data_IF_947230815801
#
_entry.id   IF_947230815801
#
_cell.length_a   1.000
_cell.length_b   1.000
_cell.length_c   1.000
_cell.angle_alpha   90.00
_cell.angle_beta   90.00
_cell.angle_gamma   90.00
#
_symmetry.space_group_name_H-M   'P 1'
#
loop_
_entity.id
_entity.type
_entity.pdbx_description
1 polymer ?
#
# COMPACT_ATOMS: atom_id res chain seq x y z
N UNK A 1 14.37 -2.46 2.92
CA UNK A 1 13.49 -2.53 2.19
C UNK A 1 12.36 -3.65 3.38
N UNK A 2 11.00 -3.61 3.14
CA UNK A 2 10.27 -4.40 3.97
C UNK A 2 9.56 -5.06 3.11
N UNK A 3 9.52 -6.59 3.13
CA UNK A 3 9.33 -7.23 2.11
C UNK A 3 8.13 -8.68 3.20
N UNK A 4 6.96 -8.97 2.97
CA UNK A 4 6.14 -9.62 2.97
C UNK A 4 6.13 -10.80 1.93
N UNK A 5 6.63 -12.02 3.08
CA UNK A 5 5.92 -13.27 1.94
C UNK A 5 4.21 -13.56 2.33
N UNK A 6 3.65 -13.67 1.27
CA UNK A 6 2.66 -13.33 1.43
C UNK A 6 1.61 -15.19 1.35
N UNK A 7 2.65 -15.70 1.36
CA UNK A 7 2.40 -16.96 1.23
C UNK A 7 0.88 -17.79 0.56
N UNK A 8 0.57 -17.08 -0.62
CA UNK A 8 -0.03 -17.70 -1.82
C UNK A 8 -1.73 -16.58 -1.02
N UNK A 9 -1.44 -15.88 -0.15
CA UNK A 9 -2.77 -15.15 -0.09
C UNK A 9 -2.67 -14.01 -0.83
N UNK A 10 -3.68 -13.79 -1.59
CA UNK A 10 -3.53 -12.53 -2.27
C UNK A 10 -3.59 -11.30 -1.67
N UNK A 11 -3.21 -10.15 -2.23
CA UNK A 11 -3.95 -8.82 -1.49
C UNK A 11 -5.06 -8.65 -1.74
N UNK A 12 -5.82 -8.26 -0.89
CA UNK A 12 -7.25 -7.84 -0.91
C UNK A 12 -7.43 -5.94 -0.94
N UNK A 13 -8.73 -5.81 -1.32
CA UNK A 13 -8.96 -4.36 -1.63
C UNK A 13 -9.02 -4.21 0.10
N UNK A 14 -9.29 -5.28 1.32
CA UNK A 14 -9.41 -4.08 2.24
C UNK A 14 -7.97 -4.77 3.15
N UNK A 15 -7.07 -5.04 2.24
CA UNK A 15 -5.54 -4.89 3.23
C UNK A 15 -4.90 -3.71 3.39
N UNK A 16 -4.48 -3.30 4.51
CA UNK A 16 -3.92 -2.36 4.44
C UNK A 16 -2.39 -2.08 5.44
N UNK A 17 -1.50 -2.30 5.49
CA UNK A 17 -0.24 -1.38 6.01
C UNK A 17 -0.46 -0.61 7.28
N UNK A 18 -0.49 -1.23 8.66
CA UNK A 18 -0.33 -0.28 9.94
C UNK A 18 1.36 0.04 9.84
N UNK A 19 1.75 1.62 9.77
CA UNK A 19 3.25 1.53 10.14
C UNK A 19 3.05 2.41 11.39
N UNK A 20 4.20 1.92 12.11
CA UNK A 20 4.23 2.84 13.55
C UNK A 20 5.79 3.32 13.18
N UNK A 21 5.81 4.49 13.61
CA UNK A 21 6.98 5.53 13.98
C UNK A 21 7.35 5.48 14.89
N UNK A 22 8.67 4.68 15.29
CA UNK A 22 9.28 5.57 16.93
C UNK A 22 10.79 5.57 17.06
N UNK A 23 11.00 6.71 17.58
CA UNK A 23 12.12 7.21 17.91
C UNK A 23 12.95 6.09 18.14
N UNK A 24 14.03 6.00 18.40
CA UNK A 24 14.83 5.17 18.67
C UNK A 24 15.85 5.15 19.77
N UNK A 25 15.50 5.21 20.81
CA UNK A 25 16.39 5.24 22.60
C UNK A 25 17.11 4.21 22.65
N UNK A 26 18.46 5.09 22.75
CA UNK A 26 19.21 3.66 22.90
C UNK A 26 19.21 2.94 24.29
N UNK A 27 18.98 3.60 25.22
CA UNK A 27 18.41 3.12 26.50
C UNK A 27 16.84 3.42 27.14
N UNK A 28 16.00 2.41 27.34
CA UNK A 28 14.38 2.98 27.30
C UNK A 28 13.36 2.46 26.33
N UNK A 29 12.19 2.85 26.29
CA UNK A 29 11.30 2.43 25.27
C UNK A 29 11.54 3.49 24.32
N UNK A 30 11.35 2.54 23.25
CA UNK A 30 11.08 3.68 21.69
C UNK A 30 10.51 4.46 21.82
N UNK A 31 10.33 6.00 21.89
CA UNK A 31 9.08 6.97 21.82
C UNK A 31 8.53 6.80 21.09
N UNK A 32 7.27 6.69 20.40
CA UNK A 32 6.47 6.78 19.89
C UNK A 32 6.18 8.35 19.07
N UNK A 33 6.02 8.68 17.68
CA UNK A 33 6.62 9.57 16.99
C UNK A 33 5.28 9.77 15.85
N UNK A 34 4.83 9.00 15.69
CA UNK A 34 3.17 8.78 14.96
C UNK A 34 3.05 7.22 14.44
N UNK A 35 1.64 7.16 13.72
CA UNK A 35 1.10 6.03 13.33
C UNK A 35 0.58 6.65 11.87
N UNK A 36 1.07 5.43 10.95
CA UNK A 36 -0.21 5.96 9.37
C UNK A 36 -0.70 4.45 9.00
N UNK A 37 -1.88 4.14 8.73
CA UNK A 37 -2.78 3.06 7.56
C UNK A 37 -2.55 3.65 6.42
N UNK A 38 -2.25 2.98 5.61
CA UNK A 38 -1.40 2.83 4.29
C UNK A 38 -2.66 1.90 3.31
N UNK A 39 -3.41 1.86 2.84
CA UNK A 39 -4.70 0.74 2.17
C UNK A 39 -3.90 0.41 0.71
N UNK A 40 -3.23 -1.29 1.03
CA UNK A 40 -3.03 -1.47 -0.32
C UNK A 40 -4.11 -1.85 -1.92
N UNK A 41 -4.90 -1.24 -1.24
CA UNK A 41 -5.86 -1.34 -2.62
C UNK A 41 -5.40 -0.66 -3.87
N UNK A 42 -4.89 0.37 -3.75
CA UNK A 42 -4.21 1.09 -5.18
C UNK A 42 -3.15 0.11 -5.74
N UNK A 43 -1.87 -0.63 -5.13
CA UNK A 43 -1.40 -1.63 -5.80
C UNK A 43 -1.77 -2.37 -6.49
N UNK A 44 -3.53 -2.91 -6.60
CA UNK A 44 -4.35 -4.24 -6.99
C UNK A 44 -5.02 -3.07 -8.23
N UNK A 45 -5.23 -2.04 -8.28
CA UNK A 45 -5.65 -1.32 -9.04
C UNK A 45 -4.74 -0.94 -10.08
N UNK A 46 -3.82 -0.94 -10.14
CA UNK A 46 -2.82 -0.79 -11.05
C UNK A 46 -2.41 -1.69 -11.46
N UNK A 47 -1.74 -1.53 -12.85
CA UNK A 47 -1.64 -3.19 -14.15
C UNK A 47 0.02 -3.25 -13.60
N UNK A 48 0.63 -2.62 -12.94
CA UNK A 48 2.11 -2.43 -12.53
C UNK A 48 1.98 -3.15 -10.87
N UNK A 49 0.79 -3.78 -10.46
CA UNK A 49 1.06 -3.93 -9.41
C UNK A 49 2.22 -3.25 -7.85
N UNK A 50 1.87 -1.89 -8.41
CA UNK A 50 2.94 -0.77 -7.80
C UNK A 50 1.89 0.60 -7.39
N UNK A 51 2.54 0.77 -6.36
CA UNK A 51 1.75 2.13 -5.79
C UNK A 51 2.25 2.77 -4.64
N UNK A 52 2.57 4.07 -4.88
CA UNK A 52 3.11 5.11 -4.01
C UNK A 52 2.29 5.87 -2.91
N UNK A 53 2.13 5.38 -1.90
CA UNK A 53 0.80 5.87 -0.41
C UNK A 53 2.32 7.16 0.41
N UNK A 54 1.11 8.52 0.23
CA UNK A 54 1.26 9.14 1.16
C UNK A 54 0.92 9.62 2.03
N UNK A 55 1.47 8.65 3.29
CA UNK A 55 0.17 8.66 4.44
C UNK A 55 1.14 9.90 5.57
N UNK A 56 0.03 10.94 5.85
CA UNK A 56 0.14 11.63 7.59
C UNK A 56 0.58 11.02 8.24
N UNK A 57 1.81 11.07 9.28
CA UNK A 57 1.85 10.59 10.53
C UNK A 57 1.11 11.33 11.66
N UNK A 58 -0.14 9.88 12.21
CA UNK A 58 -1.02 10.46 13.28
C UNK A 58 -0.47 10.10 14.51
N UNK A 59 -0.22 11.51 15.54
CA UNK A 59 0.29 10.96 16.91
C UNK A 59 -1.10 10.09 17.62
N UNK A 60 -1.01 9.59 18.83
CA UNK A 60 -1.62 8.83 19.77
C UNK A 60 -3.18 9.31 19.63
N UNK A 61 -3.68 10.96 19.69
CA UNK A 61 -4.59 11.40 19.58
C UNK A 61 -5.13 11.71 18.18
N UNK A 62 -4.57 10.97 17.13
CA UNK A 62 -5.67 10.85 16.14
C UNK A 62 -4.89 12.41 14.80
N UNK A 63 -4.18 13.13 15.22
CA UNK A 63 -3.60 14.47 14.83
C UNK A 63 -2.64 14.28 14.18
N UNK A 64 -2.61 14.78 12.63
CA UNK A 64 -1.60 15.19 11.84
C UNK A 64 -0.01 16.00 12.91
N UNK A 65 0.65 14.80 13.12
CA UNK A 65 2.19 15.41 13.99
C UNK A 65 2.72 16.60 12.97
N UNK A 66 2.48 16.49 11.53
CA UNK A 66 2.93 17.87 10.40
C UNK A 66 4.48 16.82 9.64
N UNK A 67 4.89 15.22 10.11
CA UNK A 67 5.51 14.32 9.02
C UNK A 67 4.78 13.62 8.02
N UNK A 68 5.10 13.11 7.38
CA UNK A 68 4.57 12.47 6.23
C UNK A 68 5.23 11.02 5.75
N UNK A 69 5.00 9.91 5.84
CA UNK A 69 5.60 8.93 5.80
C UNK A 69 5.27 8.36 3.90
N UNK A 70 5.93 8.46 3.59
CA UNK A 70 5.97 8.04 2.01
C UNK A 70 6.53 6.52 1.97
N UNK A 71 5.51 5.91 1.13
CA UNK A 71 5.99 4.00 1.13
C UNK A 71 5.51 3.78 -0.57
N UNK A 72 6.40 3.22 -0.92
CA UNK A 72 6.19 2.50 -2.37
C UNK A 72 6.11 1.45 -2.25
N UNK A 73 5.00 0.25 -2.35
CA UNK A 73 4.55 -0.92 -2.40
C UNK A 73 4.68 -1.22 -3.43
N UNK A 74 5.53 -2.78 -3.98
CA UNK A 74 5.10 -3.40 -4.82
C UNK A 74 4.94 -4.70 -4.80
N UNK A 75 3.68 -5.15 -5.46
CA UNK A 75 2.90 -6.80 -5.29
C UNK A 75 3.76 -7.13 -6.36
N UNK A 76 4.14 -8.80 -5.76
CA UNK A 76 4.69 -9.49 -6.93
C UNK A 76 3.77 -11.06 -7.08
N UNK A 77 3.13 -11.11 -7.72
CA UNK A 77 2.22 -12.15 -7.38
C UNK A 77 2.83 -13.40 -7.80
N UNK A 78 3.03 -14.66 -7.59
CA UNK A 78 3.61 -15.98 -8.42
C UNK A 78 2.95 -15.84 -9.24
N UNK A 79 3.48 -16.82 -10.46
CA UNK A 79 3.58 -16.68 -11.79
C UNK A 79 2.09 -17.86 -11.56
N UNK A 80 1.02 -17.50 -11.81
CA UNK A 80 -0.24 -18.17 -11.60
C UNK A 80 -1.24 -17.64 -10.99
N UNK A 81 -0.83 -16.74 -9.94
CA UNK A 81 -2.04 -15.87 -9.06
C UNK A 81 -1.67 -14.41 -9.79
N UNK A 82 -2.10 -13.85 -10.57
CA UNK A 82 -1.57 -12.59 -11.46
C UNK A 82 -3.87 -12.38 -11.49
N UNK A 83 -3.44 -10.81 -10.55
CA UNK A 83 -5.28 -10.64 -10.50
C UNK A 83 -5.44 -10.57 -11.83
N UNK A 84 -6.58 -11.04 -12.69
CA UNK A 84 -7.11 -10.73 -13.63
C UNK A 84 -7.21 -9.36 -13.11
N UNK A 85 -6.68 -8.63 -14.23
CA UNK A 85 -6.78 -6.90 -14.84
C UNK A 85 -8.00 -7.27 -15.35
N UNK A 86 -9.14 -6.50 -15.51
CA UNK A 86 -10.12 -6.90 -16.26
C UNK A 86 -9.49 -6.11 -17.69
N UNK A 87 -9.57 -7.00 -18.96
CA UNK A 87 -9.26 -6.40 -19.92
C UNK A 87 -10.15 -4.91 -20.08
N UNK A 88 -8.76 -4.07 -20.29
CA UNK A 88 -9.65 -2.68 -20.63
C UNK A 88 -10.78 -3.15 -21.84
N UNK A 89 -11.87 -2.54 -21.56
CA UNK A 89 -12.84 -2.58 -21.98
C UNK A 89 -12.67 -2.43 -23.50
N UNK A 90 -12.68 -3.49 -24.35
CA UNK A 90 -12.04 -4.23 -26.14
C UNK A 90 -12.59 -2.48 -26.85
N UNK A 91 -11.92 -1.61 -27.19
CA UNK A 91 -12.03 -0.78 -27.98
C UNK A 91 -12.96 -1.14 -29.32
N UNK A 92 -14.24 -0.67 -28.72
CA UNK A 92 -15.83 -1.17 -29.98
C UNK A 92 -15.12 -0.50 -31.09
N UNK A 93 -14.70 -1.05 -31.94
CA UNK A 93 -14.54 -0.35 -33.23
C UNK A 93 -16.17 0.28 -33.85
N UNK A 94 -15.86 1.43 -33.77
CA UNK A 94 -17.26 2.37 -34.30
C UNK A 94 -17.50 2.39 -35.62
N UNK A 95 -18.56 1.63 -35.38
CA UNK A 95 -19.53 1.35 -36.84
C UNK A 95 -19.68 3.40 -37.23
N UNK A 96 -18.84 3.48 -38.13
CA UNK A 96 -19.23 4.26 -39.51
C UNK A 96 -19.79 3.68 -40.38
N UNK A 97 -21.54 4.17 -40.27
CA UNK A 97 -22.54 4.93 -40.95
C UNK A 97 -22.92 6.06 -41.66
#
# INVERSE_FOLDING_TARGET
>A
GFEWDLKGIPLDQSSELHVVVKDHETMGRNRFLGEAQVPLREVLATPSLSASFNAPLLDTKKQPTGASLVLQVSYTPLPGAVPLFPPSASLEPSPTL
#
